data_IF_274134886798
#
_entry.id   IF_274134886798
#
_cell.length_a   1.000
_cell.length_b   1.000
_cell.length_c   1.000
_cell.angle_alpha   90.00
_cell.angle_beta   90.00
_cell.angle_gamma   90.00
#
_symmetry.space_group_name_H-M   'P 1'
#
loop_
_entity.id
_entity.type
_entity.pdbx_description
1 polymer ?
#
# COMPACT_ATOMS: atom_id res chain seq x y z
N UNK A 1 -7.43 -17.34 -57.52
CA UNK A 1 -8.16 -17.83 -56.14
C UNK A 1 -6.93 -18.11 -55.17
N UNK A 2 -6.73 -17.13 -54.28
CA UNK A 2 -5.55 -16.83 -52.90
C UNK A 2 -6.39 -17.46 -51.94
N UNK A 3 -5.56 -18.47 -51.56
CA UNK A 3 -6.21 -19.48 -50.81
C UNK A 3 -5.27 -18.74 -49.26
N UNK A 4 -6.70 -18.78 -48.25
CA UNK A 4 -7.01 -17.62 -47.34
C UNK A 4 -5.77 -18.94 -46.18
N UNK A 5 -4.77 -18.43 -45.44
CA UNK A 5 -4.06 -18.71 -44.71
C UNK A 5 -4.88 -19.04 -43.33
N UNK A 6 -5.23 -20.11 -43.04
CA UNK A 6 -5.92 -19.99 -41.41
C UNK A 6 -5.46 -19.82 -40.62
N UNK A 7 -4.89 -18.72 -40.30
CA UNK A 7 -3.91 -18.60 -39.25
C UNK A 7 -4.43 -19.40 -37.73
N UNK A 8 -3.96 -20.39 -37.60
CA UNK A 8 -4.32 -21.18 -36.18
C UNK A 8 -3.53 -20.73 -35.45
N UNK A 9 -4.77 -19.84 -34.70
CA UNK A 9 -4.06 -19.37 -33.28
C UNK A 9 -3.70 -20.10 -32.57
N UNK A 10 -2.30 -20.47 -32.50
CA UNK A 10 -1.20 -21.19 -30.93
C UNK A 10 -1.91 -20.55 -29.93
N UNK A 11 -2.87 -21.70 -29.51
CA UNK A 11 -3.26 -21.43 -27.83
C UNK A 11 -1.84 -21.48 -26.94
N UNK A 12 -0.94 -21.85 -27.32
CA UNK A 12 0.46 -21.63 -26.67
C UNK A 12 1.32 -20.31 -26.36
N UNK A 13 0.20 -19.19 -26.60
CA UNK A 13 1.25 -17.97 -26.04
C UNK A 13 0.80 -17.76 -24.51
N UNK A 14 1.50 -17.30 -23.71
CA UNK A 14 1.44 -17.65 -22.19
C UNK A 14 0.56 -16.01 -22.01
N UNK A 15 0.57 -15.18 -22.77
CA UNK A 15 -0.54 -14.14 -22.63
C UNK A 15 -2.39 -14.51 -23.04
N UNK A 16 -2.41 -15.89 -23.28
CA UNK A 16 -3.64 -16.48 -24.23
C UNK A 16 -4.63 -15.94 -23.28
N UNK A 17 -5.13 -16.44 -22.17
CA UNK A 17 -6.21 -15.44 -21.11
C UNK A 17 -6.25 -14.10 -21.33
N UNK A 18 -4.87 -13.58 -21.40
CA UNK A 18 -5.21 -11.84 -21.61
C UNK A 18 -5.55 -11.45 -23.13
N UNK A 19 -5.37 -12.11 -24.08
CA UNK A 19 -6.11 -11.88 -25.56
C UNK A 19 -7.06 -11.86 -25.53
N UNK A 20 -7.98 -13.01 -24.89
CA UNK A 20 -9.45 -13.62 -24.59
C UNK A 20 -9.91 -12.97 -24.40
N UNK A 21 -9.48 -12.00 -23.45
CA UNK A 21 -10.40 -11.06 -22.15
C UNK A 21 -10.38 -9.69 -23.14
N UNK A 22 -9.44 -9.44 -23.82
CA UNK A 22 -9.37 -8.61 -24.95
C UNK A 22 -10.07 -8.57 -25.71
N UNK A 23 -9.91 -9.54 -26.44
CA UNK A 23 -10.87 -10.06 -27.42
C UNK A 23 -12.70 -10.11 -27.10
N UNK A 24 -12.94 -10.74 -25.73
CA UNK A 24 -13.74 -10.20 -25.39
C UNK A 24 -14.47 -8.89 -25.18
N UNK A 25 -13.75 -8.31 -24.65
CA UNK A 25 -13.86 -6.65 -24.65
C UNK A 25 -14.52 -6.25 -25.98
N UNK A 26 -13.14 -6.55 -26.77
CA UNK A 26 -13.48 -5.81 -28.09
C UNK A 26 -15.12 -6.57 -28.85
N UNK A 27 -15.52 -7.37 -28.59
CA UNK A 27 -16.52 -8.34 -29.15
C UNK A 27 -17.93 -7.41 -28.53
N UNK A 28 -17.75 -7.35 -26.73
CA UNK A 28 -18.56 -6.67 -26.03
C UNK A 28 -18.98 -5.35 -26.29
N UNK A 29 -17.83 -4.49 -26.92
CA UNK A 29 -18.04 -3.10 -27.48
C UNK A 29 -18.50 -2.99 -28.86
N UNK A 30 -18.43 -4.11 -29.05
CA UNK A 30 -19.23 -3.92 -30.63
C UNK A 30 -20.35 -4.45 -30.74
N UNK A 31 -20.83 -5.10 -29.52
CA UNK A 31 -22.34 -5.45 -29.33
C UNK A 31 -23.59 -4.26 -29.55
N UNK A 32 -24.68 -5.04 -29.95
CA UNK A 32 -25.75 -4.04 -30.48
C UNK A 32 -26.29 -3.25 -28.97
N UNK A 33 -25.63 -3.93 -27.85
CA UNK A 33 -26.79 -3.78 -26.68
C UNK A 33 -24.98 -2.17 -26.22
N UNK A 34 -24.26 -2.52 -26.64
CA UNK A 34 -23.12 -1.87 -26.39
C UNK A 34 -22.89 -0.31 -27.01
N UNK A 35 -23.77 -0.45 -28.62
CA UNK A 35 -23.50 0.56 -29.37
C UNK A 35 -24.42 1.77 -28.48
N UNK A 36 -25.91 0.98 -28.05
CA UNK A 36 -27.01 2.12 -27.43
C UNK A 36 -26.60 2.11 -26.09
N UNK A 37 -26.26 1.80 -25.33
CA UNK A 37 -25.28 2.04 -24.17
C UNK A 37 -25.44 3.23 -23.53
N UNK A 38 -25.80 4.03 -22.29
CA UNK A 38 -25.15 5.45 -22.65
C UNK A 38 -23.73 4.98 -22.21
N UNK A 39 -22.99 6.40 -22.04
CA UNK A 39 -21.54 5.93 -21.77
C UNK A 39 -21.30 6.03 -20.85
N UNK A 40 -21.80 5.98 -19.47
CA UNK A 40 -21.28 5.27 -18.03
C UNK A 40 -21.18 4.22 -17.83
N UNK A 41 -22.21 2.89 -18.98
CA UNK A 41 -22.53 2.15 -18.77
C UNK A 41 -20.85 1.53 -19.51
N UNK A 42 -20.82 1.80 -20.80
CA UNK A 42 -19.70 1.45 -21.44
C UNK A 42 -18.45 1.86 -20.23
N UNK A 43 -18.37 3.16 -19.63
CA UNK A 43 -17.03 3.07 -18.87
C UNK A 43 -17.26 1.67 -17.69
N UNK A 44 -17.91 1.84 -16.98
CA UNK A 44 -18.03 0.48 -16.30
C UNK A 44 -17.86 -0.89 -16.60
N UNK A 45 -17.70 -1.04 -17.93
CA UNK A 45 -17.39 -2.22 -18.47
C UNK A 45 -16.04 -1.96 -18.57
N UNK A 46 -16.01 -1.35 -19.67
CA UNK A 46 -14.21 -1.08 -19.50
C UNK A 46 -13.76 -1.33 -18.52
N UNK A 47 -14.01 -0.30 -17.84
CA UNK A 47 -13.14 -0.55 -15.93
C UNK A 47 -13.26 -2.28 -15.15
N UNK A 48 -14.49 -2.61 -15.63
CA UNK A 48 -14.04 -4.02 -15.23
C UNK A 48 -13.89 -5.01 -15.74
N UNK A 49 -13.80 -4.97 -17.33
CA UNK A 49 -13.29 -6.38 -18.81
C UNK A 49 -12.00 -5.45 -18.43
N UNK A 50 -11.53 -4.63 -18.43
CA UNK A 50 -10.26 -3.95 -18.63
C UNK A 50 -9.20 -4.36 -17.46
N UNK A 51 -9.43 -4.19 -16.00
CA UNK A 51 -9.23 -4.68 -14.85
C UNK A 51 -8.72 -6.22 -14.71
N UNK A 52 -9.99 -6.79 -15.36
CA UNK A 52 -9.01 -8.42 -15.75
C UNK A 52 -8.63 -9.02 -16.29
N UNK A 53 -8.56 -8.27 -17.86
CA UNK A 53 -7.45 -8.47 -18.94
C UNK A 53 -6.17 -7.62 -18.26
N UNK A 54 -6.05 -6.64 -17.22
CA UNK A 54 -4.74 -6.22 -17.12
C UNK A 54 -4.18 -7.34 -15.78
N UNK A 55 -4.84 -8.13 -15.04
CA UNK A 55 -4.71 -8.65 -13.59
C UNK A 55 -4.28 -10.06 -14.83
N UNK A 56 -4.70 -10.63 -15.75
CA UNK A 56 -3.97 -12.00 -16.81
C UNK A 56 -2.78 -11.77 -17.28
N UNK A 57 -2.74 -10.31 -17.91
CA UNK A 57 -1.73 -10.02 -17.79
C UNK A 57 -0.91 -9.97 -17.47
N UNK A 58 -0.62 -9.33 -15.76
CA UNK A 58 0.20 -9.71 -14.81
C UNK A 58 0.23 -11.07 -14.01
N UNK A 59 -0.83 -12.06 -14.04
CA UNK A 59 -0.55 -13.35 -13.96
C UNK A 59 0.41 -13.97 -15.00
N UNK A 60 0.04 -13.75 -16.37
CA UNK A 60 1.12 -13.93 -17.38
C UNK A 60 2.70 -13.69 -17.12
N UNK A 61 2.48 -12.82 -16.92
CA UNK A 61 3.84 -12.10 -16.70
C UNK A 61 4.75 -13.06 -15.50
N UNK A 62 4.28 -12.89 -14.36
CA UNK A 62 4.39 -14.10 -13.00
C UNK A 62 5.07 -15.61 -13.63
N UNK A 63 3.84 -15.93 -14.81
CA UNK A 63 4.60 -17.39 -15.06
C UNK A 63 5.42 -17.60 -15.90
N UNK A 64 6.32 -16.67 -16.77
CA UNK A 64 6.87 -16.08 -17.22
C UNK A 64 8.45 -15.83 -16.37
N UNK A 65 8.33 -14.89 -15.65
CA UNK A 65 9.24 -14.82 -14.78
C UNK A 65 9.60 -16.42 -14.36
N UNK A 66 8.70 -16.52 -13.89
CA UNK A 66 8.78 -18.44 -13.20
C UNK A 66 9.59 -19.68 -14.09
N UNK A 67 8.94 -19.74 -15.51
CA UNK A 67 9.33 -20.58 -15.97
C UNK A 67 11.16 -19.76 -16.45
N UNK A 68 11.29 -18.93 -16.54
CA UNK A 68 12.84 -18.73 -16.37
C UNK A 68 13.62 -18.39 -15.76
N UNK A 69 13.17 -18.59 -14.59
CA UNK A 69 14.15 -18.41 -12.99
C UNK A 69 14.87 -19.32 -12.99
N UNK A 70 16.20 -19.19 -13.11
CA UNK A 70 17.27 -20.89 -13.18
C UNK A 70 17.33 -21.15 -11.82
N UNK A 71 17.76 -22.36 -11.87
CA UNK A 71 18.22 -23.11 -10.54
C UNK A 71 19.64 -22.88 -9.91
N UNK A 72 19.71 -21.81 -8.88
CA UNK A 72 20.63 -21.56 -8.09
C UNK A 72 21.07 -22.67 -6.91
N UNK A 73 22.09 -22.10 -6.95
CA UNK A 73 22.52 -22.48 -5.22
C UNK A 73 22.79 -21.14 -4.19
N UNK A 74 22.09 -21.75 -3.27
CA UNK A 74 21.30 -20.82 -2.25
C UNK A 74 22.03 -21.02 -1.21
N UNK A 75 22.69 -20.19 -0.73
CA UNK A 75 23.39 -19.80 0.70
C UNK A 75 22.94 -18.97 1.43
N UNK A 76 22.42 -19.64 2.77
CA UNK A 76 20.90 -18.16 3.68
C UNK A 76 22.36 -16.71 4.02
N UNK A 77 21.96 -15.99 4.70
CA UNK A 77 22.49 -15.23 5.91
C UNK A 77 23.62 -16.24 6.76
N UNK A 78 22.61 -16.71 7.24
CA UNK A 78 22.78 -17.96 8.48
C UNK A 78 24.37 -18.81 7.90
N UNK A 79 24.79 -18.87 6.71
CA UNK A 79 25.67 -19.41 6.23
C UNK A 79 25.70 -20.65 5.86
N UNK A 80 24.29 -21.09 5.83
CA UNK A 80 24.02 -22.49 5.31
C UNK A 80 23.35 -22.76 3.95
N UNK A 81 23.62 -23.61 3.10
CA UNK A 81 23.30 -24.18 1.84
C UNK A 81 21.79 -24.57 2.21
N UNK A 82 21.66 -24.77 0.98
CA UNK A 82 19.80 -24.93 0.94
C UNK A 82 19.69 -25.70 -0.23
N UNK A 83 20.05 -27.32 -0.47
CA UNK A 83 20.42 -27.92 -1.98
C UNK A 83 19.17 -28.42 -2.18
N UNK A 84 17.68 -28.51 -1.46
CA UNK A 84 16.49 -29.32 -1.11
C UNK A 84 15.93 -28.17 -1.98
N UNK A 85 14.97 -28.93 -3.30
CA UNK A 85 14.26 -27.49 -4.29
C UNK A 85 12.53 -28.54 -4.34
N UNK A 86 11.91 -27.59 -3.78
CA UNK A 86 10.48 -27.94 -4.09
C UNK A 86 9.49 -26.46 -4.60
N UNK A 87 8.90 -26.82 -5.31
CA UNK A 87 7.88 -26.06 -6.14
C UNK A 87 7.18 -25.70 -4.95
N UNK A 88 6.39 -24.19 -4.91
CA UNK A 88 5.72 -23.77 -3.81
C UNK A 88 5.50 -22.52 -5.08
N UNK A 89 3.73 -21.97 -4.49
CA UNK A 89 2.98 -21.00 -4.75
C UNK A 89 3.16 -19.77 -3.72
N UNK A 90 2.95 -18.46 -3.63
CA UNK A 90 2.54 -17.66 -2.98
C UNK A 90 1.75 -16.78 -4.03
N UNK A 91 0.43 -16.10 -3.19
CA UNK A 91 -0.58 -15.18 -3.67
C UNK A 91 0.32 -13.65 -3.62
N UNK A 92 0.10 -12.57 -4.57
CA UNK A 92 0.16 -11.55 -4.31
C UNK A 92 -0.85 -10.87 -4.86
N UNK A 93 -1.14 -9.80 -4.15
CA UNK A 93 -2.54 -8.44 -4.46
C UNK A 93 -1.40 -7.56 -4.90
N UNK A 94 -2.22 -6.93 -6.41
CA UNK A 94 -1.61 -6.26 -7.37
C UNK A 94 -2.44 -5.15 -6.96
N UNK A 95 -2.51 -3.98 -7.70
CA UNK A 95 -3.61 -3.25 -8.14
C UNK A 95 -4.29 -3.36 -9.40
N UNK A 96 -3.95 -4.78 -10.18
CA UNK A 96 -5.00 -4.96 -10.85
C UNK A 96 -5.63 -6.09 -10.38
N UNK A 97 -5.20 -6.86 -9.43
CA UNK A 97 -5.72 -7.75 -8.92
C UNK A 97 -5.16 -9.08 -8.15
N UNK A 98 -5.69 -10.33 -7.64
CA UNK A 98 -4.77 -11.25 -7.22
C UNK A 98 -4.15 -12.17 -8.28
N UNK A 99 -2.85 -12.18 -8.08
CA UNK A 99 -2.01 -13.11 -9.06
C UNK A 99 -1.09 -14.12 -8.46
N UNK A 100 -0.99 -15.34 -8.76
CA UNK A 100 0.07 -16.35 -8.22
C UNK A 100 0.93 -16.04 -8.64
N UNK A 101 2.65 -16.41 -7.89
CA UNK A 101 3.17 -16.83 -7.89
C UNK A 101 3.97 -18.15 -8.11
N UNK A 102 4.30 -19.19 -8.81
CA UNK A 102 5.11 -20.22 -8.60
C UNK A 102 6.36 -20.10 -8.46
N UNK A 103 7.24 -20.50 -7.76
CA UNK A 103 8.15 -20.39 -7.70
C UNK A 103 9.05 -21.51 -6.98
N UNK A 104 10.22 -21.69 -6.96
CA UNK A 104 11.33 -22.37 -6.45
C UNK A 104 11.34 -22.48 -5.33
N UNK A 105 11.23 -22.93 -3.86
CA UNK A 105 11.60 -22.92 -2.69
C UNK A 105 13.05 -23.95 -1.95
N UNK A 106 14.09 -23.33 -1.86
CA UNK A 106 15.13 -23.74 -1.58
C UNK A 106 15.11 -24.02 -0.12
N UNK A 107 15.39 -25.64 0.64
CA UNK A 107 15.83 -25.77 1.85
C UNK A 107 16.38 -26.59 2.61
N UNK A 108 16.94 -26.32 3.82
CA UNK A 108 17.47 -27.58 4.90
C UNK A 108 16.95 -27.98 6.01
N UNK A 109 17.62 -29.12 6.62
CA UNK A 109 16.89 -29.34 8.04
C UNK A 109 16.64 -27.93 8.73
N UNK A 110 15.81 -28.32 9.53
CA UNK A 110 15.29 -27.06 10.34
C UNK A 110 15.77 -25.67 10.11
N UNK A 111 15.54 -24.71 8.97
CA UNK A 111 15.86 -23.45 8.53
C UNK A 111 14.29 -23.27 7.80
N UNK A 112 14.32 -21.90 7.64
CA UNK A 112 13.58 -21.33 6.90
C UNK A 112 13.92 -21.72 5.03
N UNK A 113 12.71 -21.74 4.81
CA UNK A 113 13.14 -21.75 3.32
C UNK A 113 13.28 -20.44 2.30
N UNK A 114 13.98 -20.23 1.61
CA UNK A 114 14.16 -19.32 0.71
C UNK A 114 13.82 -19.16 -0.52
N UNK A 115 13.13 -18.24 -1.22
CA UNK A 115 12.88 -18.03 -2.49
C UNK A 115 13.25 -17.07 -3.30
N UNK A 116 14.67 -17.42 -4.17
CA UNK A 116 15.50 -16.53 -4.87
C UNK A 116 14.85 -15.66 -5.80
N UNK A 117 13.61 -16.29 -6.07
CA UNK A 117 12.53 -15.57 -7.28
C UNK A 117 12.15 -14.33 -6.05
N UNK A 118 11.30 -14.16 -5.26
CA UNK A 118 10.88 -13.18 -4.43
C UNK A 118 11.89 -12.09 -4.39
N UNK A 119 13.21 -12.35 -3.95
CA UNK A 119 13.95 -11.58 -3.63
C UNK A 119 14.71 -10.43 -5.11
N UNK A 120 14.73 -11.68 -6.34
CA UNK A 120 14.94 -11.12 -8.01
C UNK A 120 13.68 -10.03 -8.44
N UNK A 121 12.31 -9.94 -8.21
CA UNK A 121 11.19 -9.43 -7.78
C UNK A 121 11.25 -8.32 -6.76
N UNK A 122 12.05 -8.74 -5.75
CA UNK A 122 11.71 -7.64 -4.97
C UNK A 122 10.08 -7.21 -4.12
N UNK A 123 9.57 -8.85 -4.11
CA UNK A 123 8.56 -8.77 -3.62
C UNK A 123 8.34 -8.66 -2.15
N UNK A 124 7.60 -7.67 -1.52
CA UNK A 124 7.03 -7.80 0.19
C UNK A 124 7.16 -9.26 0.55
N UNK A 125 7.25 -8.69 1.71
CA UNK A 125 7.32 -10.23 2.61
C UNK A 125 5.58 -10.61 2.98
N UNK A 126 4.69 -9.50 2.77
CA UNK A 126 3.29 -9.74 3.06
C UNK A 126 2.84 -9.67 1.62
N UNK A 127 1.65 -9.86 1.14
CA UNK A 127 0.44 -9.93 0.52
C UNK A 127 0.72 -9.06 -0.62
N UNK A 128 1.04 -7.97 -0.51
CA UNK A 128 0.52 -6.63 -0.98
C UNK A 128 1.43 -5.95 -2.19
N UNK A 129 1.49 -5.54 -2.48
CA UNK A 129 2.49 -5.19 -3.98
C UNK A 129 2.63 -3.81 -3.21
N UNK A 130 4.03 -3.31 -3.49
CA UNK A 130 4.89 -1.89 -3.10
C UNK A 130 3.41 -1.15 -3.47
N UNK A 131 2.69 -0.97 -4.88
CA UNK A 131 1.92 -0.32 -5.42
C UNK A 131 0.95 -0.28 -4.45
N UNK A 132 0.22 -1.17 -4.10
CA UNK A 132 -0.85 -1.78 -3.12
C UNK A 132 -1.08 -0.56 -2.15
N UNK A 133 0.72 -0.93 -1.50
CA UNK A 133 1.12 0.12 -0.41
C UNK A 133 1.07 1.21 -0.49
N UNK A 134 1.69 1.85 -1.16
CA UNK A 134 1.92 3.45 -1.91
C UNK A 134 0.43 3.78 -1.86
N UNK A 135 -0.81 2.99 -2.70
CA UNK A 135 -2.22 3.48 -2.53
C UNK A 135 -3.05 3.75 -1.17
N UNK A 136 -2.73 2.88 -0.23
CA UNK A 136 -3.21 2.57 0.84
C UNK A 136 -2.07 3.85 1.99
N UNK A 137 -1.15 4.03 1.48
CA UNK A 137 -0.33 4.84 2.24
C UNK A 137 -1.15 6.52 2.18
N UNK A 138 -1.18 7.13 0.50
CA UNK A 138 -1.44 7.95 0.05
C UNK A 138 -2.66 8.09 1.17
N UNK A 139 -3.76 7.36 0.51
CA UNK A 139 -5.33 7.79 1.19
C UNK A 139 -5.50 7.15 3.08
N UNK A 140 -4.45 6.53 3.40
CA UNK A 140 -4.58 6.64 5.09
C UNK A 140 -4.11 8.11 5.47
N UNK A 141 -3.53 8.73 4.77
CA UNK A 141 -2.97 10.39 5.12
C UNK A 141 -4.40 11.34 5.35
N UNK A 142 -5.10 11.08 4.61
CA UNK A 142 -6.54 11.95 3.97
C UNK A 142 -8.13 11.19 4.69
N UNK A 143 -7.92 9.73 4.24
CA UNK A 143 -9.51 9.68 5.21
C UNK A 143 -9.48 8.49 6.12
N UNK A 144 -10.36 8.38 7.14
CA UNK A 144 -10.17 6.49 7.70
C UNK A 144 -10.16 5.54 7.36
N UNK A 145 -9.74 4.76 7.82
CA UNK A 145 -9.35 3.53 7.28
C UNK A 145 -10.93 2.86 7.06
N UNK A 146 -11.88 2.77 7.42
CA UNK A 146 -13.01 2.18 6.33
C UNK A 146 -13.22 2.83 4.92
N UNK A 147 -12.93 4.07 5.16
CA UNK A 147 -12.92 4.76 4.11
C UNK A 147 -11.99 4.43 2.89
N UNK A 148 -10.42 4.20 3.51
CA UNK A 148 -9.47 3.46 2.32
C UNK A 148 -9.72 2.41 1.82
N UNK A 149 -10.34 1.36 2.68
CA UNK A 149 -10.97 -0.04 2.91
C UNK A 149 -12.07 0.18 1.22
N UNK A 150 -12.76 0.88 1.34
CA UNK A 150 -13.65 1.38 -0.19
C UNK A 150 -13.49 1.86 -1.10
N UNK A 151 -12.26 2.63 -0.73
CA UNK A 151 -11.53 3.10 -1.94
C UNK A 151 -11.07 2.62 -2.82
N UNK A 152 -9.83 1.15 -2.20
CA UNK A 152 -9.06 0.65 -2.73
C UNK A 152 -9.56 -0.21 -3.39
N UNK A 153 -11.23 -0.77 -2.78
CA UNK A 153 -11.65 -1.84 -3.86
C UNK A 153 -12.75 -1.13 -4.70
N UNK A 154 -12.86 -0.13 -5.00
CA UNK A 154 -13.66 0.90 -6.08
C UNK A 154 -12.78 1.42 -7.23
N UNK A 155 -11.57 1.80 -6.96
CA UNK A 155 -10.35 2.26 -7.55
C UNK A 155 -9.53 1.38 -8.61
N UNK A 156 -9.24 0.30 -7.61
CA UNK A 156 -8.52 -0.81 -8.00
C UNK A 156 -9.06 -2.10 -8.09
N UNK A 157 -8.71 -3.02 -8.39
CA UNK A 157 -8.73 -4.74 -8.48
C UNK A 157 -8.11 -5.32 -7.46
N UNK A 158 -7.43 -4.41 -6.58
CA UNK A 158 -7.00 -4.87 -5.38
C UNK A 158 -7.85 -4.89 -4.11
N UNK A 159 -7.80 -6.14 -2.78
CA UNK A 159 -9.11 -5.89 -1.89
C UNK A 159 -8.09 -6.09 -0.32
N UNK A 160 -7.96 -4.99 0.45
CA UNK A 160 -7.50 -4.93 1.55
C UNK A 160 -8.19 -4.68 2.59
N UNK A 161 -8.31 -5.98 3.40
CA UNK A 161 -9.22 -5.80 4.71
C UNK A 161 -8.74 -4.49 5.70
N UNK A 162 -9.78 -3.87 6.41
CA UNK A 162 -9.11 -2.53 7.57
C UNK A 162 -7.87 -3.26 8.10
N UNK A 163 -7.64 -4.24 8.94
CA UNK A 163 -6.53 -4.64 9.45
C UNK A 163 -5.46 -4.53 9.03
N UNK A 164 -5.29 -5.11 7.65
CA UNK A 164 -4.07 -4.87 6.60
C UNK A 164 -4.26 -3.07 6.29
N UNK A 165 -4.96 -2.68 6.04
CA UNK A 165 -4.62 -0.72 5.76
C UNK A 165 -4.28 -0.50 7.27
N UNK A 166 -4.58 -0.41 8.20
CA UNK A 166 -3.91 -0.34 9.27
C UNK A 166 -2.47 -0.34 9.65
N UNK A 167 -2.12 -1.94 9.28
CA UNK A 167 -0.92 -2.27 9.32
C UNK A 167 -0.12 -1.99 8.18
N UNK A 168 -0.27 -1.39 7.08
CA UNK A 168 -0.07 -1.18 5.62
C UNK A 168 0.37 0.53 6.03
N UNK A 169 -0.30 1.20 6.75
CA UNK A 169 -0.27 2.41 7.78
C UNK A 169 0.85 2.96 8.31
N UNK A 170 0.88 2.22 9.11
CA UNK A 170 1.86 1.75 10.50
C UNK A 170 3.37 1.43 9.34
N UNK A 171 3.34 0.70 8.69
CA UNK A 171 5.16 0.34 7.47
C UNK A 171 4.79 1.53 7.36
N UNK A 172 4.35 2.36 6.16
CA UNK A 172 4.38 3.60 5.39
C UNK A 172 5.33 4.47 6.72
N UNK A 173 4.78 4.61 7.93
CA UNK A 173 5.26 5.82 8.76
C UNK A 173 6.41 5.39 9.83
N UNK A 174 7.30 4.31 9.29
CA UNK A 174 8.35 3.77 9.88
C UNK A 174 9.68 4.55 9.93
N UNK A 175 9.56 5.60 9.07
CA UNK A 175 10.86 7.02 8.72
C UNK A 175 10.32 8.01 9.18
N UNK A 176 9.63 8.17 9.97
CA UNK A 176 9.08 9.49 10.90
C UNK A 176 10.17 10.43 11.75
N UNK A 177 10.66 9.52 12.33
CA UNK A 177 11.33 10.52 13.36
C UNK A 177 12.58 10.57 11.92
N UNK A 178 13.55 9.77 11.40
CA UNK A 178 14.77 9.97 10.44
C UNK A 178 14.13 11.68 9.45
N UNK A 179 12.74 11.06 9.17
CA UNK A 179 12.65 12.52 8.35
C UNK A 179 12.47 13.96 8.98
N UNK A 180 12.40 13.69 10.33
CA UNK A 180 12.46 14.95 10.90
C UNK A 180 13.89 14.96 11.72
N UNK A 181 14.89 14.09 11.55
CA UNK A 181 16.18 14.61 11.86
C UNK A 181 16.90 14.49 11.62
N UNK A 182 16.75 15.02 9.77
CA UNK A 182 17.27 14.89 8.76
C UNK A 182 17.12 16.50 8.13
N UNK A 183 16.36 16.85 8.38
CA UNK A 183 15.11 18.36 8.10
C UNK A 183 15.70 19.20 9.56
N UNK A 184 16.81 18.78 10.61
CA UNK A 184 17.10 19.97 11.49
C UNK A 184 18.23 20.65 11.25
N UNK A 185 17.84 21.80 11.33
CA UNK A 185 18.31 22.92 10.64
C UNK A 185 19.81 23.16 11.40
N UNK A 186 21.09 23.50 10.52
CA UNK A 186 21.78 24.32 11.39
C UNK A 186 21.64 25.33 12.12
N UNK A 187 22.26 25.82 13.19
CA UNK A 187 22.26 27.57 13.79
C UNK A 187 22.53 28.52 12.78
N UNK A 188 21.88 29.46 12.93
CA UNK A 188 22.46 30.57 11.90
C UNK A 188 23.05 31.57 12.65
N UNK A 189 24.37 32.04 12.13
CA UNK A 189 25.24 32.95 12.97
C UNK A 189 24.79 34.31 12.56
N UNK A 190 23.82 34.76 13.31
CA UNK A 190 23.27 36.17 13.33
C UNK A 190 22.88 36.78 14.54
N UNK A 191 22.61 38.11 14.88
CA UNK A 191 22.05 39.21 15.71
C UNK A 191 21.07 39.66 14.96
N UNK A 192 20.43 39.19 14.10
CA UNK A 192 18.55 39.21 14.01
C UNK A 192 17.43 38.79 15.03
N UNK A 193 16.14 38.95 15.02
CA UNK A 193 15.44 38.51 16.10
C UNK A 193 15.43 36.97 15.83
N UNK A 194 15.47 36.39 16.77
CA UNK A 194 14.88 34.39 17.17
C UNK A 194 13.16 34.71 16.93
N UNK A 195 12.73 34.31 16.18
CA UNK A 195 11.58 33.98 16.50
C UNK A 195 11.04 32.39 16.45
N UNK A 196 10.37 32.25 17.70
CA UNK A 196 9.87 30.80 17.93
C UNK A 196 8.08 31.04 18.01
N UNK A 197 7.81 30.37 16.32
CA UNK A 197 6.17 29.69 16.49
C UNK A 197 5.95 28.15 16.87
N UNK A 198 4.46 27.96 17.61
CA UNK A 198 4.55 27.34 17.95
C UNK A 198 3.07 26.84 17.66
N UNK A 199 2.63 25.51 16.75
CA UNK A 199 1.17 25.61 16.29
C UNK A 199 0.64 23.95 17.46
N UNK A 200 -0.15 23.84 18.18
CA UNK A 200 -0.91 22.47 19.00
C UNK A 200 -2.35 21.92 18.68
N UNK A 201 -1.95 21.37 18.48
CA UNK A 201 -3.64 20.17 18.36
C UNK A 201 -3.85 19.01 19.36
N UNK A 202 -4.66 19.23 20.21
CA UNK A 202 -5.30 18.12 20.97
C UNK A 202 -6.12 17.18 20.34
N UNK A 203 -5.22 15.83 20.13
CA UNK A 203 -5.97 14.37 19.61
C UNK A 203 -6.31 13.31 20.74
N UNK A 204 -7.46 12.81 20.70
CA UNK A 204 -8.41 12.34 21.06
C UNK A 204 -7.50 11.23 21.32
N UNK A 205 -7.01 10.35 22.20
CA UNK A 205 -6.35 9.13 22.63
C UNK A 205 -7.00 7.82 23.17
N UNK A 206 -6.98 6.87 23.11
CA UNK A 206 -6.93 5.65 23.73
C UNK A 206 -6.53 5.65 24.77
N UNK A 207 -7.20 5.53 26.12
CA UNK A 207 -6.40 5.88 27.62
C UNK A 207 -5.54 4.87 28.25
N UNK A 208 -5.45 3.66 27.05
CA UNK A 208 -3.72 3.51 27.49
C UNK A 208 -2.91 3.81 26.84
N UNK A 209 -2.65 4.70 25.69
CA UNK A 209 -1.83 5.22 25.41
C UNK A 209 -1.79 6.75 25.54
N UNK A 210 -2.22 6.91 26.46
CA UNK A 210 -2.19 8.76 27.04
C UNK A 210 -0.61 8.39 27.87
N UNK A 211 -0.29 9.46 28.09
CA UNK A 211 1.05 9.87 28.75
C UNK A 211 0.74 10.05 29.78
N UNK A 212 1.73 9.26 30.57
CA UNK A 212 1.47 8.83 32.31
C UNK A 212 0.78 10.05 32.97
N UNK A 213 1.36 11.40 32.82
CA UNK A 213 0.58 12.69 33.75
C UNK A 213 -1.16 12.80 33.17
N UNK A 214 -0.93 12.83 31.86
CA UNK A 214 -2.72 12.81 31.50
C UNK A 214 -3.05 11.79 31.48
N UNK A 215 -2.67 10.69 31.95
CA UNK A 215 -3.53 9.36 32.47
C UNK A 215 -4.10 9.29 34.44
N UNK A 216 -3.34 9.82 34.86
CA UNK A 216 -3.44 9.85 36.34
C UNK A 216 -4.53 11.23 36.02
N UNK A 217 -4.12 12.08 36.05
CA UNK A 217 -5.39 13.36 35.49
C UNK A 217 -6.62 12.34 34.46
N UNK A 218 -6.95 11.84 34.28
CA UNK A 218 -7.67 11.38 33.52
C UNK A 218 -8.44 10.42 34.35
N UNK A 219 -7.69 9.41 35.25
CA UNK A 219 -8.22 8.37 36.48
C UNK A 219 -8.92 9.30 37.54
N UNK A 220 -8.67 10.48 37.89
CA UNK A 220 -8.23 11.17 38.89
C UNK A 220 -10.06 12.14 38.24
N UNK A 221 -10.58 12.04 37.64
CA UNK A 221 -11.67 12.50 36.82
C UNK A 221 -12.42 11.82 36.09
N UNK A 222 -13.19 10.78 36.57
CA UNK A 222 -13.84 10.07 35.36
C UNK A 222 -14.78 10.70 34.95
N UNK A 223 -15.31 10.49 33.62
CA UNK A 223 -16.00 11.35 33.24
C UNK A 223 -17.31 10.52 33.94
N UNK A 224 -18.17 11.56 33.67
CA UNK A 224 -19.66 11.15 34.28
C UNK A 224 -20.61 11.43 33.26
N UNK A 225 -20.89 11.35 31.81
CA UNK A 225 -21.10 10.79 30.61
C UNK A 225 -20.68 10.10 29.78
N UNK A 226 -20.81 9.00 28.84
CA UNK A 226 -20.29 8.55 27.92
C UNK A 226 -19.74 9.40 27.17
N UNK A 227 -20.77 9.71 26.18
CA UNK A 227 -21.03 10.68 24.98
C UNK A 227 -20.48 12.11 24.83
N UNK A 228 -20.94 12.64 26.11
CA UNK A 228 -20.69 14.47 26.06
C UNK A 228 -19.72 14.55 27.22
N UNK A 229 -19.22 15.81 27.75
CA UNK A 229 -18.48 16.49 28.57
C UNK A 229 -19.82 16.86 29.19
N UNK A 230 -19.71 17.16 30.58
CA UNK A 230 -20.43 17.78 31.54
C UNK A 230 -19.84 19.42 31.44
N UNK A 231 -20.88 20.50 32.05
CA UNK A 231 -20.31 21.70 31.65
C UNK A 231 -19.41 21.72 33.02
N UNK A 232 -18.17 22.60 32.48
CA UNK A 232 -16.72 22.34 33.74
C UNK A 232 -16.02 20.99 33.70
N UNK A 233 -16.25 20.09 32.94
CA UNK A 233 -15.61 19.05 33.00
C UNK A 233 -14.73 18.90 31.77
N UNK A 234 -13.22 18.68 32.35
CA UNK A 234 -11.94 18.99 31.11
C UNK A 234 -11.59 18.02 30.31
N UNK A 235 -11.36 17.84 29.84
CA UNK A 235 -10.50 17.02 28.68
C UNK A 235 -9.68 16.08 28.35
N UNK A 236 -9.19 16.11 29.60
CA UNK A 236 -7.75 15.47 30.41
C UNK A 236 -7.88 13.89 29.46
N UNK A 237 -8.36 13.51 28.26
CA UNK A 237 -8.15 12.62 27.84
C UNK A 237 -7.42 12.52 25.82
N UNK A 238 -6.42 13.93 26.27
CA UNK A 238 -6.44 14.53 24.54
C UNK A 238 -4.73 14.31 25.03
N UNK A 239 -4.04 14.23 23.78
CA UNK A 239 -2.63 14.33 23.76
C UNK A 239 -2.07 15.56 23.11
N UNK A 240 -1.56 16.62 23.29
CA UNK A 240 -1.38 17.50 21.99
C UNK A 240 0.33 17.02 20.96
N UNK A 241 -0.43 17.04 19.97
CA UNK A 241 0.51 17.05 19.08
C UNK A 241 0.81 18.47 18.77
N UNK A 242 2.11 18.76 18.54
CA UNK A 242 2.54 20.15 18.14
C UNK A 242 3.77 20.09 17.22
N UNK A 243 3.62 20.85 16.94
CA UNK A 243 4.70 21.72 15.99
C UNK A 243 4.96 22.83 16.27
N UNK A 244 6.78 23.42 16.19
CA UNK A 244 7.26 24.34 16.12
C UNK A 244 8.45 24.47 15.02
N UNK A 245 8.23 26.28 15.02
CA UNK A 245 9.16 26.50 13.88
C UNK A 245 10.01 27.58 14.57
N UNK A 246 11.62 27.88 14.20
CA UNK A 246 12.66 28.41 14.65
C UNK A 246 12.87 29.44 13.19
N UNK A 247 12.77 30.71 13.49
CA UNK A 247 13.86 31.29 12.34
C UNK A 247 13.86 32.71 13.08
N UNK A 248 15.22 33.69 12.16
CA UNK A 248 15.27 34.74 12.32
C UNK A 248 14.84 35.73 11.52
N UNK A 249 14.37 36.56 11.89
CA UNK A 249 13.94 37.88 11.10
C UNK A 249 15.43 39.71 11.69
N UNK A 250 15.19 39.76 10.53
CA UNK A 250 15.92 40.68 9.94
C UNK A 250 15.34 42.14 11.32
N UNK A 251 15.67 43.26 11.92
CA UNK A 251 14.81 43.86 12.78
C UNK A 251 14.92 45.03 11.95
N UNK A 252 13.42 45.61 11.86
CA UNK A 252 12.89 46.57 11.38
C UNK A 252 12.51 48.01 11.99
N UNK A 253 13.87 48.69 11.39
CA UNK A 253 14.08 50.30 11.76
C UNK A 253 13.03 50.87 11.90
N UNK A 254 12.92 51.70 12.83
CA UNK A 254 11.75 52.81 13.23
C UNK A 254 12.61 53.82 13.07
N UNK A 255 11.94 54.55 12.35
CA UNK A 255 12.33 56.42 11.74
C UNK A 255 12.20 57.15 13.10
#
# INVERSE_FOLDING_TARGET
MSTARAAAIANDSPFCESRQNMKKLEDDLTSEDAMNAPLHEVERMLRTQGREMLRAMMQAHFDRRSEQAPTVHVRGADGIDRAATTRRSRTVMTEFGEVELDRNLYQAPDTEGLAPLDAAMELPEEKYSYEVRRIVAEEAARASFDEVVELVAKQSGAHVPKRQVEQLAIRASRDFDEFYRDRLCRPEDTDHLLVLSFDAKGIATLHRDLREATRKAAEATPRRLETRLTKGEKPNRKRMAQVATVYTIEQWPRE
#
